data_IF_954143526461
#
_entry.id   IF_954143526461
#
_cell.length_a   1.000
_cell.length_b   1.000
_cell.length_c   1.000
_cell.angle_alpha   90.00
_cell.angle_beta   90.00
_cell.angle_gamma   90.00
#
_symmetry.space_group_name_H-M   'P 1'
#
loop_
_entity.id
_entity.type
_entity.pdbx_description
1 polymer ?
#
# COMPACT_ATOMS: atom_id res chain seq x y z
N UNK A 1 5.64 25.55 -13.67
CA UNK A 1 4.92 24.34 -13.15
C UNK A 1 6.40 23.47 -12.82
N UNK A 2 6.85 23.14 -11.45
CA UNK A 2 7.77 22.65 -10.94
C UNK A 2 7.50 21.20 -10.68
N UNK A 3 7.93 19.98 -11.32
CA UNK A 3 7.68 18.77 -11.15
C UNK A 3 8.92 18.32 -10.03
N UNK A 4 8.04 18.06 -9.00
CA UNK A 4 9.10 16.91 -7.87
C UNK A 4 9.22 15.31 -8.44
N UNK A 5 10.55 14.94 -8.05
CA UNK A 5 10.65 13.70 -8.89
C UNK A 5 11.23 13.30 -7.19
N UNK A 6 10.53 11.75 -7.32
CA UNK A 6 10.40 11.11 -6.47
C UNK A 6 11.28 9.67 -6.27
N UNK A 7 12.47 9.24 -6.15
CA UNK A 7 12.78 7.71 -7.06
C UNK A 7 12.82 7.54 -6.17
N UNK A 8 11.90 5.92 -5.87
CA UNK A 8 12.00 4.65 -5.17
C UNK A 8 12.83 3.67 -5.94
N UNK A 9 14.03 3.28 -5.59
CA UNK A 9 15.07 2.17 -6.26
C UNK A 9 13.94 0.62 -5.81
N UNK A 10 13.45 0.29 -7.07
CA UNK A 10 13.31 -0.83 -6.80
C UNK A 10 13.87 -2.12 -8.00
N UNK A 11 14.13 -2.57 -7.25
CA UNK A 11 15.11 -3.84 -8.35
C UNK A 11 13.69 -4.40 -9.24
N UNK A 12 13.93 -3.59 -10.86
CA UNK A 12 13.15 -4.41 -11.73
C UNK A 12 13.96 -5.21 -12.66
N UNK A 13 14.28 -6.84 -12.46
CA UNK A 13 14.94 -7.66 -13.19
C UNK A 13 14.36 -7.38 -14.24
N UNK A 14 14.85 -6.93 -15.58
CA UNK A 14 14.63 -7.12 -17.04
C UNK A 14 15.27 -8.13 -17.34
N UNK A 15 14.49 -8.94 -17.67
CA UNK A 15 15.26 -10.39 -18.15
C UNK A 15 15.74 -9.71 -19.68
N UNK A 16 17.34 -9.18 -19.84
CA UNK A 16 17.79 -9.44 -21.20
C UNK A 16 19.48 -8.23 -20.59
N UNK A 17 20.12 -9.51 -20.00
CA UNK A 17 21.91 -9.85 -20.00
C UNK A 17 22.26 -8.24 -20.20
N UNK A 18 22.38 -7.39 -19.41
CA UNK A 18 23.44 -6.56 -19.17
C UNK A 18 22.31 -5.99 -17.59
N UNK A 19 23.49 -5.85 -16.44
CA UNK A 19 23.55 -5.05 -15.03
C UNK A 19 23.12 -3.81 -15.25
N UNK A 20 21.93 -3.65 -15.73
CA UNK A 20 21.12 -2.28 -15.48
C UNK A 20 20.54 -2.24 -14.05
N UNK A 21 21.07 -1.59 -12.82
CA UNK A 21 19.42 -1.35 -12.26
C UNK A 21 18.71 0.05 -12.72
N UNK A 22 17.49 -0.10 -13.17
CA UNK A 22 16.40 0.41 -13.99
C UNK A 22 15.75 1.02 -12.68
N UNK A 23 16.30 2.42 -11.94
CA UNK A 23 15.48 3.45 -11.22
C UNK A 23 14.39 3.45 -11.86
N UNK A 24 12.82 3.08 -11.05
CA UNK A 24 11.94 3.55 -11.66
C UNK A 24 11.53 4.88 -11.00
N UNK A 25 11.42 5.82 -12.17
CA UNK A 25 10.71 7.44 -11.62
C UNK A 25 9.87 7.53 -11.52
N UNK A 26 8.83 7.75 -10.39
CA UNK A 26 7.58 7.75 -10.36
C UNK A 26 7.27 9.59 -9.80
N UNK A 27 6.61 10.17 -10.73
CA UNK A 27 6.13 11.14 -10.98
C UNK A 27 4.96 11.16 -9.92
N UNK A 28 5.57 12.19 -8.76
CA UNK A 28 4.28 12.63 -7.51
C UNK A 28 3.67 14.38 -8.86
N UNK A 29 2.45 14.73 -8.61
CA UNK A 29 2.79 15.68 -9.58
C UNK A 29 1.75 15.74 -11.20
N UNK A 30 1.35 16.06 -12.15
CA UNK A 30 1.10 15.88 -13.65
C UNK A 30 2.23 15.37 -14.15
N UNK A 31 1.97 14.26 -14.40
CA UNK A 31 2.47 13.70 -15.44
C UNK A 31 2.97 14.65 -17.12
N UNK A 32 4.41 14.39 -17.48
CA UNK A 32 4.68 15.81 -18.74
C UNK A 32 3.55 15.08 -19.42
N UNK A 33 3.48 15.84 -20.52
CA UNK A 33 3.09 15.23 -21.77
C UNK A 33 3.92 14.59 -22.88
N UNK A 34 3.31 13.86 -23.41
CA UNK A 34 4.38 12.40 -23.94
C UNK A 34 5.16 13.31 -24.85
N UNK A 35 6.77 13.26 -24.92
CA UNK A 35 7.97 13.99 -25.53
C UNK A 35 7.93 14.98 -24.89
N UNK A 36 7.84 15.33 -23.73
CA UNK A 36 8.59 16.45 -23.07
C UNK A 36 10.04 16.30 -22.75
N UNK A 37 10.74 16.57 -23.16
CA UNK A 37 12.54 16.54 -22.93
C UNK A 37 12.42 16.68 -21.82
N UNK A 38 12.81 15.93 -20.83
CA UNK A 38 13.57 16.25 -19.67
C UNK A 38 15.08 16.52 -19.59
N UNK A 39 15.77 17.48 -18.94
CA UNK A 39 16.97 17.95 -18.60
C UNK A 39 17.24 16.97 -17.48
N UNK A 40 17.98 16.46 -17.00
CA UNK A 40 19.11 16.18 -15.75
C UNK A 40 19.58 17.24 -15.12
N UNK A 41 19.32 18.18 -14.39
CA UNK A 41 20.40 19.22 -13.98
C UNK A 41 21.45 18.97 -12.93
N UNK A 42 21.74 17.71 -12.96
CA UNK A 42 22.98 16.80 -11.97
C UNK A 42 22.95 15.60 -12.16
N UNK A 43 23.98 15.44 -11.82
CA UNK A 43 24.41 13.86 -11.73
C UNK A 43 25.34 13.96 -10.51
N UNK A 44 24.47 14.45 -9.59
CA UNK A 44 25.20 14.27 -8.40
C UNK A 44 25.08 12.72 -8.16
N UNK A 45 26.13 12.12 -7.88
CA UNK A 45 26.03 10.51 -7.47
C UNK A 45 24.94 9.91 -6.51
N UNK A 46 23.87 9.06 -6.90
CA UNK A 46 22.97 8.64 -6.38
C UNK A 46 23.22 8.65 -4.71
N UNK A 47 22.75 9.85 -4.20
CA UNK A 47 22.44 9.82 -2.86
C UNK A 47 21.57 8.36 -2.56
N UNK A 48 22.41 7.57 -1.99
CA UNK A 48 21.83 6.36 -1.97
C UNK A 48 20.68 7.02 -0.32
N UNK A 49 19.58 7.63 -0.62
CA UNK A 49 18.57 8.30 -0.32
C UNK A 49 18.10 7.16 0.62
N UNK A 50 18.67 6.45 1.31
CA UNK A 50 17.84 5.29 2.44
C UNK A 50 16.19 6.00 2.63
N UNK A 51 15.50 5.44 1.73
CA UNK A 51 14.29 5.72 2.08
C UNK A 51 14.15 5.74 3.11
N UNK A 52 13.65 6.64 3.92
CA UNK A 52 13.40 6.79 5.49
C UNK A 52 12.84 5.38 5.50
N UNK A 53 13.11 4.61 6.69
CA UNK A 53 12.70 3.52 6.78
C UNK A 53 10.75 3.13 6.69
N UNK A 54 10.26 4.16 6.88
CA UNK A 54 9.03 4.62 7.16
C UNK A 54 8.13 4.41 6.12
N UNK A 55 8.48 4.73 4.71
CA UNK A 55 8.09 4.89 3.59
C UNK A 55 8.28 3.54 2.46
N UNK A 56 8.92 2.57 3.30
CA UNK A 56 8.81 1.14 2.29
C UNK A 56 7.67 0.18 3.41
N UNK A 57 6.96 1.03 4.49
CA UNK A 57 6.23 0.20 5.49
C UNK A 57 5.10 0.54 5.66
N UNK A 58 4.46 1.51 4.60
CA UNK A 58 3.44 2.52 4.86
C UNK A 58 1.69 1.25 4.52
N UNK A 59 1.43 1.88 3.20
CA UNK A 59 0.25 0.91 2.89
C UNK A 59 0.32 0.10 2.34
N UNK A 60 0.33 -0.92 2.57
CA UNK A 60 0.51 -2.22 1.71
C UNK A 60 -0.24 -3.73 2.28
N UNK A 61 -1.20 -4.05 1.00
CA UNK A 61 -1.89 -5.48 0.76
C UNK A 61 -0.53 -6.79 0.78
N UNK A 62 -1.04 -7.70 1.23
CA UNK A 62 -0.23 -8.97 1.20
C UNK A 62 -0.97 -9.41 0.16
N UNK A 63 0.00 -10.35 -0.69
CA UNK A 63 -0.50 -11.61 -1.93
C UNK A 63 -1.79 -12.07 -1.47
N UNK A 64 -2.99 -12.07 -1.87
CA UNK A 64 -4.18 -13.59 -1.72
C UNK A 64 -5.22 -12.23 -1.29
N UNK A 65 -4.75 -10.87 -0.91
CA UNK A 65 -5.94 -10.06 -0.27
C UNK A 65 -6.99 -9.65 -1.06
N UNK A 66 -8.09 -10.04 -1.45
CA UNK A 66 -9.54 -9.61 -2.39
C UNK A 66 -9.81 -8.10 -2.57
N UNK A 67 -9.78 -7.76 -3.50
CA UNK A 67 -9.90 -6.18 -3.54
C UNK A 67 -11.12 -5.93 -4.06
N UNK A 68 -12.43 -4.71 -4.16
CA UNK A 68 -13.54 -5.41 -4.43
C UNK A 68 -13.19 -3.99 -5.66
N UNK A 69 -14.20 -4.89 -6.54
CA UNK A 69 -13.67 -3.86 -7.77
C UNK A 69 -14.93 -4.07 -8.41
N UNK A 70 -15.17 -2.94 -9.69
CA UNK A 70 -16.53 -3.44 -10.83
C UNK A 70 -16.42 -4.33 -11.28
N UNK A 71 -15.60 -5.39 -11.14
CA UNK A 71 -15.32 -6.63 -11.97
C UNK A 71 -15.59 -7.61 -11.00
N UNK A 72 -15.93 -7.64 -9.54
CA UNK A 72 -15.95 -8.10 -8.48
C UNK A 72 -14.37 -8.13 -7.70
N UNK A 73 -14.65 -9.56 -6.79
CA UNK A 73 -13.65 -9.32 -5.82
C UNK A 73 -12.33 -9.92 -6.65
N UNK A 74 -10.96 -9.34 -6.71
CA UNK A 74 -9.85 -9.42 -7.54
C UNK A 74 -9.07 -9.42 -6.41
N UNK A 75 -7.57 -10.69 -6.36
CA UNK A 75 -6.84 -10.72 -5.46
C UNK A 75 -5.72 -9.75 -5.82
N UNK A 76 -4.89 -9.16 -5.09
CA UNK A 76 -4.20 -7.91 -4.94
C UNK A 76 -3.37 -7.83 -6.48
N UNK A 77 -2.80 -9.29 -6.39
CA UNK A 77 -1.59 -9.46 -7.22
C UNK A 77 -2.12 -9.74 -8.66
N UNK A 78 -3.36 -9.65 -8.71
CA UNK A 78 -4.41 -9.62 -10.28
C UNK A 78 -4.62 -8.38 -10.37
N UNK A 79 -4.56 -7.02 -9.87
CA UNK A 79 -5.13 -5.97 -10.08
C UNK A 79 -4.01 -5.45 -10.90
N UNK A 80 -4.26 -4.75 -11.90
CA UNK A 80 -3.73 -3.62 -13.16
C UNK A 80 -4.11 -2.04 -12.46
N UNK A 81 -3.07 -1.71 -13.32
CA UNK A 81 -3.26 -0.48 -13.80
C UNK A 81 -4.72 -0.13 -14.91
N UNK A 82 -5.37 0.98 -14.56
CA UNK A 82 -6.86 0.79 -15.36
C UNK A 82 -7.75 0.18 -14.98
N UNK A 83 -7.37 -0.84 -13.44
CA UNK A 83 -8.77 -0.99 -12.97
C UNK A 83 -9.27 -0.46 -11.66
N UNK A 84 -10.81 -0.85 -12.11
CA UNK A 84 -11.48 0.17 -11.15
C UNK A 84 -11.75 -0.39 -9.70
N UNK A 85 -11.42 0.15 -8.57
CA UNK A 85 -11.87 -0.20 -7.36
C UNK A 85 -12.90 0.40 -6.14
N UNK A 86 -13.68 0.02 -5.35
CA UNK A 86 -14.76 0.67 -4.81
C UNK A 86 -14.05 1.02 -3.93
N UNK A 87 -14.64 2.16 -3.53
CA UNK A 87 -14.37 2.96 -2.43
C UNK A 87 -15.08 3.52 -1.44
N UNK A 88 -15.30 4.14 -0.14
CA UNK A 88 -16.36 3.94 0.62
C UNK A 88 -17.27 4.95 0.30
N UNK A 89 -17.42 6.07 -0.36
CA UNK A 89 -17.92 6.54 -1.14
C UNK A 89 -18.74 6.34 -1.67
N UNK A 90 -18.77 4.99 -2.12
CA UNK A 90 -19.53 4.33 -3.05
C UNK A 90 -19.12 4.31 -4.60
N UNK A 91 -18.39 4.94 -5.15
CA UNK A 91 -17.90 5.41 -6.33
C UNK A 91 -16.68 4.34 -6.60
N UNK A 92 -16.30 3.74 -8.23
CA UNK A 92 -15.07 3.19 -8.32
C UNK A 92 -14.34 4.22 -9.07
N UNK A 93 -13.35 4.26 -8.34
CA UNK A 93 -11.74 4.90 -8.55
C UNK A 93 -10.99 4.09 -9.23
N UNK A 94 -9.74 4.79 -10.40
CA UNK A 94 -9.10 4.02 -11.11
C UNK A 94 -7.91 4.20 -10.07
N UNK A 95 -7.34 2.07 -10.78
CA UNK A 95 -6.02 2.43 -10.21
C UNK A 95 -4.53 2.85 -11.11
N UNK A 96 -3.92 3.92 -10.72
CA UNK A 96 -3.19 4.65 -11.25
C UNK A 96 -2.05 4.07 -11.67
N UNK A 97 -1.49 3.58 -10.15
CA UNK A 97 -0.45 2.69 -10.63
C UNK A 97 -0.56 1.63 -9.30
N UNK A 98 -0.14 -0.16 -9.63
CA UNK A 98 0.19 -0.40 -8.62
C UNK A 98 1.69 -0.87 -8.53
N UNK A 99 2.32 -1.35 -7.25
CA UNK A 99 3.97 -1.88 -7.26
C UNK A 99 3.85 -2.53 -6.54
N UNK A 100 4.83 -3.46 -6.00
CA UNK A 100 5.13 -4.67 -5.57
C UNK A 100 6.63 -4.80 -4.94
N UNK A 101 6.86 -5.50 -3.84
CA UNK A 101 7.93 -5.68 -3.41
C UNK A 101 7.59 -7.34 -2.63
N UNK A 102 8.74 -8.25 -2.96
CA UNK A 102 9.16 -9.44 -2.56
C UNK A 102 10.39 -9.38 -1.51
N UNK A 103 9.56 -10.27 0.17
CA UNK A 103 10.43 -9.26 1.08
C UNK A 103 10.43 -11.46 1.46
N UNK A 104 11.89 -11.39 1.88
CA UNK A 104 12.81 -12.90 1.87
C UNK A 104 12.49 -13.45 3.10
N UNK A 105 12.67 -14.22 3.35
CA UNK A 105 13.03 -15.04 4.91
C UNK A 105 14.15 -14.63 5.78
N UNK A 106 15.13 -14.21 5.05
CA UNK A 106 16.67 -13.65 5.72
C UNK A 106 16.13 -12.05 5.92
N UNK A 107 15.48 -10.85 5.17
CA UNK A 107 14.95 -9.74 5.65
C UNK A 107 13.94 -9.56 6.50
N UNK A 108 13.09 -10.65 6.65
CA UNK A 108 12.27 -10.48 7.80
C UNK A 108 12.31 -11.28 9.34
N UNK A 109 13.78 -11.70 8.90
CA UNK A 109 14.40 -12.20 10.23
C UNK A 109 15.70 -11.02 10.87
N UNK A 110 15.86 -10.42 9.86
CA UNK A 110 17.06 -9.26 10.19
C UNK A 110 15.63 -8.26 10.65
N UNK A 111 14.82 -8.07 10.02
CA UNK A 111 13.66 -6.74 10.71
C UNK A 111 12.56 -7.19 10.98
N UNK A 112 11.97 -7.15 12.08
CA UNK A 112 10.86 -7.90 12.77
C UNK A 112 9.72 -6.91 12.12
N UNK A 113 9.74 -5.38 11.72
CA UNK A 113 8.86 -4.68 11.13
C UNK A 113 8.65 -4.98 9.72
N UNK A 114 9.29 -5.91 9.01
CA UNK A 114 8.45 -6.31 7.65
C UNK A 114 7.21 -7.34 7.99
N UNK A 115 6.96 -7.97 8.71
CA UNK A 115 6.09 -9.24 9.29
C UNK A 115 4.77 -8.31 9.10
N UNK A 116 4.05 -8.99 8.22
CA UNK A 116 2.77 -8.59 8.36
C UNK A 116 1.77 -8.40 9.72
N UNK A 117 0.96 -7.71 9.81
CA UNK A 117 -0.46 -8.16 10.55
C UNK A 117 -1.41 -8.68 10.06
N UNK A 118 -2.17 -9.62 10.59
CA UNK A 118 -3.40 -10.51 10.38
C UNK A 118 -4.45 -9.92 10.83
N UNK A 119 -5.13 -9.20 10.76
CA UNK A 119 -6.40 -8.71 10.79
C UNK A 119 -7.40 -9.78 10.68
N UNK A 120 -7.99 -10.51 12.01
CA UNK A 120 -8.75 -11.91 11.89
C UNK A 120 -10.10 -11.88 11.27
N UNK A 121 -10.81 -12.60 10.28
CA UNK A 121 -11.71 -12.38 9.63
C UNK A 121 -13.27 -12.17 11.04
N UNK A 122 -14.01 -10.94 10.91
CA UNK A 122 -14.69 -10.76 11.81
C UNK A 122 -14.77 -9.66 12.84
N UNK A 123 -13.17 -9.60 12.78
CA UNK A 123 -12.38 -8.96 14.45
C UNK A 123 -12.92 -7.17 14.05
N UNK A 124 -13.09 -6.61 12.91
CA UNK A 124 -13.81 -5.60 12.58
C UNK A 124 -15.58 -5.10 13.12
N UNK A 125 -15.83 -6.36 13.06
CA UNK A 125 -17.50 -6.19 13.07
C UNK A 125 -17.79 -7.49 12.43
N UNK A 126 -19.09 -7.77 12.43
CA UNK A 126 -19.54 -9.36 11.65
C UNK A 126 -19.75 -9.34 10.65
N UNK A 127 -18.36 -10.10 9.98
CA UNK A 127 -18.32 -10.41 8.67
C UNK A 127 -17.07 -9.97 8.14
N UNK A 128 -16.70 -8.55 9.12
CA UNK A 128 -15.36 -7.88 8.40
C UNK A 128 -14.22 -7.86 9.54
N UNK A 129 -13.04 -8.38 8.70
CA UNK A 129 -12.96 -8.47 6.86
C UNK A 129 -13.61 -9.87 7.02
N UNK A 130 -14.10 -10.69 5.85
CA UNK A 130 -14.98 -11.70 5.61
C UNK A 130 -13.52 -12.84 5.76
N UNK A 131 -12.91 -12.64 5.81
CA UNK A 131 -11.53 -13.99 5.60
C UNK A 131 -10.38 -12.77 6.46
N UNK A 132 -9.41 -13.44 6.99
CA UNK A 132 -7.78 -12.64 7.41
C UNK A 132 -7.54 -11.96 6.29
N UNK A 133 -7.04 -10.49 6.43
CA UNK A 133 -6.88 -9.98 6.17
C UNK A 133 -4.76 -9.33 6.06
N UNK A 134 -4.14 -9.73 5.66
CA UNK A 134 -2.79 -9.85 5.79
C UNK A 134 -2.29 -8.19 5.23
N UNK A 135 -1.96 -7.25 6.05
CA UNK A 135 -1.08 -6.01 5.97
C UNK A 135 0.13 -5.65 6.42
N UNK A 136 0.56 -4.75 6.41
CA UNK A 136 1.87 -3.81 6.39
C UNK A 136 1.19 -3.24 8.16
N UNK A 137 2.07 -3.46 9.02
CA UNK A 137 1.74 -3.07 10.37
C UNK A 137 0.86 -1.78 10.46
N UNK A 138 1.64 -0.84 9.49
CA UNK A 138 1.82 0.42 9.08
C UNK A 138 0.32 0.85 8.53
N UNK A 139 -0.30 -0.15 7.70
CA UNK A 139 -1.57 -0.05 7.07
C UNK A 139 -2.83 0.50 8.13
N UNK A 140 -3.10 1.45 7.54
CA UNK A 140 -4.69 2.23 8.24
C UNK A 140 -5.71 1.12 7.37
N UNK A 141 -6.34 0.71 8.53
CA UNK A 141 -7.61 0.61 8.07
C UNK A 141 -8.76 1.86 8.90
N UNK A 142 -9.90 1.73 8.20
CA UNK A 142 -10.98 3.04 8.73
C UNK A 142 -11.90 1.97 9.59
N UNK A 143 -11.36 2.29 10.69
CA UNK A 143 -12.83 1.83 12.02
C UNK A 143 -13.17 2.62 12.35
N UNK A 144 -14.79 2.48 12.76
CA UNK A 144 -15.54 2.85 13.41
C UNK A 144 -15.94 2.70 14.72
N UNK A 145 -15.83 3.55 15.53
CA UNK A 145 -16.23 3.66 17.19
C UNK A 145 -17.01 4.09 17.96
N UNK A 146 -17.97 4.08 18.70
CA UNK A 146 -18.76 5.19 19.10
C UNK A 146 -18.17 5.95 20.08
N UNK A 147 -16.53 5.40 20.66
CA UNK A 147 -15.64 6.17 21.62
C UNK A 147 -14.78 7.63 20.50
N UNK A 148 -14.38 7.08 19.46
CA UNK A 148 -14.15 8.17 18.42
C UNK A 148 -15.05 9.04 18.07
N UNK A 149 -16.25 9.08 17.87
CA UNK A 149 -17.10 9.97 17.52
C UNK A 149 -17.42 10.68 18.93
N UNK A 150 -17.20 10.57 20.08
CA UNK A 150 -17.07 11.69 21.46
C UNK A 150 -15.72 12.37 21.58
N UNK A 151 -14.65 11.30 20.81
CA UNK A 151 -13.67 11.93 21.44
C UNK A 151 -12.86 12.87 20.15
N UNK A 152 -13.04 12.88 19.07
CA UNK A 152 -12.74 13.09 18.16
C UNK A 152 -14.31 14.07 17.17
N UNK A 153 -15.36 13.77 17.10
CA UNK A 153 -16.12 14.12 16.91
C UNK A 153 -16.53 13.76 15.00
N UNK A 154 -15.40 12.29 15.19
CA UNK A 154 -15.77 11.62 13.95
C UNK A 154 -16.05 10.41 14.25
N UNK A 155 -17.23 9.63 13.63
CA UNK A 155 -17.48 8.18 13.46
C UNK A 155 -16.27 7.36 13.41
N UNK A 156 -15.50 7.69 12.45
CA UNK A 156 -14.75 6.91 11.70
C UNK A 156 -13.15 7.42 11.62
N UNK A 157 -12.41 6.59 12.14
CA UNK A 157 -10.67 7.05 12.55
C UNK A 157 -10.21 6.15 11.57
N UNK A 158 -9.16 6.61 11.25
CA UNK A 158 -8.00 5.25 10.88
C UNK A 158 -6.58 5.38 11.57
N UNK A 159 -6.95 3.87 12.14
CA UNK A 159 -5.86 3.55 12.66
C UNK A 159 -4.87 2.43 12.34
N UNK A 160 -3.72 2.79 12.54
CA UNK A 160 -2.87 1.58 11.94
C UNK A 160 -2.84 0.23 12.44
N UNK A 161 -3.03 -0.63 11.56
CA UNK A 161 -3.30 -2.27 11.90
C UNK A 161 -2.43 -2.75 13.17
N UNK A 162 -1.72 -2.69 13.46
CA UNK A 162 -0.47 -2.54 14.77
C UNK A 162 -1.28 -2.26 15.89
N UNK A 163 -2.27 -1.26 15.72
CA UNK A 163 -2.85 -0.82 17.12
C UNK A 163 -4.24 -1.66 17.34
N UNK A 164 -4.74 -2.57 16.30
CA UNK A 164 -5.71 -3.26 16.50
C UNK A 164 -5.66 -4.62 17.24
N UNK A 165 -3.97 -4.49 18.15
CA UNK A 165 -3.57 -6.03 18.23
C UNK A 165 -4.47 -6.63 19.59
N UNK A 166 -5.21 -4.86 20.20
CA UNK A 166 -6.59 -5.58 21.06
C UNK A 166 -7.64 -5.76 20.94
N UNK A 167 -7.90 -6.20 19.29
CA UNK A 167 -9.28 -6.68 19.10
C UNK A 167 -8.58 -8.48 19.64
N UNK A 168 -9.72 -9.10 19.45
CA UNK A 168 -9.65 -10.64 19.18
C UNK A 168 -9.35 -11.19 18.16
N UNK A 169 -8.33 -12.30 18.39
CA UNK A 169 -7.75 -12.96 17.24
C UNK A 169 -6.80 -11.94 16.00
N UNK A 170 -6.28 -10.87 16.48
CA UNK A 170 -5.69 -10.19 15.37
C UNK A 170 -4.03 -10.15 16.08
N UNK A 171 -2.95 -10.71 15.25
CA UNK A 171 -2.06 -11.17 15.43
C UNK A 171 -0.43 -10.43 14.15
N UNK A 172 0.61 -10.25 15.23
CA UNK A 172 1.99 -9.99 13.55
C UNK A 172 1.85 -11.71 13.58
N UNK A 173 1.97 -11.75 11.94
CA UNK A 173 2.80 -13.68 11.57
C UNK A 173 3.96 -13.42 11.64
N UNK A 174 4.38 -14.01 12.88
CA UNK A 174 5.58 -14.26 13.34
C UNK A 174 6.43 -15.59 11.73
N UNK A 175 5.16 -16.78 11.38
CA UNK A 175 5.45 -17.91 10.96
C UNK A 175 5.92 -17.91 9.73
N UNK A 176 5.42 -16.66 8.93
CA UNK A 176 5.53 -16.36 7.68
C UNK A 176 7.00 -16.20 6.99
N UNK A 177 7.10 -17.42 6.30
CA UNK A 177 8.94 -17.05 5.66
C UNK A 177 9.22 -16.23 4.50
N UNK A 178 7.93 -15.51 3.74
CA UNK A 178 8.22 -14.41 3.08
C UNK A 178 6.90 -13.98 2.33
N UNK A 179 6.81 -12.95 2.05
CA UNK A 179 5.83 -11.92 1.83
C UNK A 179 6.05 -10.90 0.67
N UNK A 180 4.91 -11.00 -0.52
CA UNK A 180 4.79 -10.41 -0.91
C UNK A 180 3.92 -9.27 -0.79
N UNK A 181 4.24 -7.69 -0.98
CA UNK A 181 3.50 -6.76 -0.17
C UNK A 181 2.94 -5.47 -1.53
N UNK A 182 1.99 -5.25 -1.91
CA UNK A 182 1.69 -4.42 -2.53
C UNK A 182 0.93 -3.47 -2.48
N UNK A 183 1.28 -1.85 -3.32
CA UNK A 183 0.75 -0.92 -2.98
C UNK A 183 -0.39 -0.74 -4.12
N UNK A 184 -1.53 -0.07 -3.82
CA UNK A 184 -2.44 0.68 -4.53
C UNK A 184 -2.45 1.89 -4.75
N UNK A 185 -2.23 2.93 -5.32
CA UNK A 185 -1.81 4.14 -5.91
C UNK A 185 -3.38 4.57 -6.72
N UNK A 186 -4.37 5.02 -6.18
CA UNK A 186 -5.61 6.12 -6.73
C UNK A 186 -5.31 7.46 -7.38
N UNK A 187 -5.88 8.12 -7.76
CA UNK A 187 -6.16 9.75 -7.76
C UNK A 187 -6.34 10.15 -6.70
N UNK A 188 -6.86 9.68 -6.05
CA UNK A 188 -7.37 10.29 -4.80
C UNK A 188 -6.44 9.63 -3.67
N UNK A 189 -6.55 9.75 -2.05
CA UNK A 189 -6.07 9.25 -0.73
C UNK A 189 -7.48 8.66 -0.52
N UNK A 190 -8.07 7.45 -0.92
CA UNK A 190 -8.99 6.80 -0.65
C UNK A 190 -9.28 5.82 0.26
N UNK A 191 -10.46 6.06 0.97
CA UNK A 191 -10.40 4.40 1.36
C UNK A 191 -11.55 2.97 0.17
N UNK A 192 -10.24 2.44 0.35
CA UNK A 192 -10.63 1.04 -0.82
C UNK A 192 -11.46 0.09 0.54
N UNK A 193 -12.40 -1.08 -0.57
CA UNK A 193 -12.47 -2.25 0.49
C UNK A 193 -11.59 -3.51 -0.26
N UNK A 194 -10.85 -4.19 1.48
CA UNK A 194 -10.22 -5.24 0.92
C UNK A 194 -10.47 -6.04 1.88
N UNK A 195 -11.01 -7.51 1.09
CA UNK A 195 -11.58 -8.71 2.19
C UNK A 195 -12.80 -7.73 2.71
N UNK A 196 -14.07 -6.76 2.04
CA UNK A 196 -14.74 -6.19 2.91
C UNK A 196 -14.78 -5.35 4.02
N UNK A 197 -12.63 -5.09 4.38
CA UNK A 197 -12.68 -4.05 5.07
C UNK A 197 -12.46 -3.39 4.72
N UNK A 198 -12.87 -1.65 4.90
CA UNK A 198 -12.20 -0.38 4.54
C UNK A 198 -11.09 -0.19 4.61
N UNK A 199 -9.85 0.11 4.13
CA UNK A 199 -8.75 0.01 4.08
C UNK A 199 -8.04 1.62 3.31
N UNK A 200 -6.88 2.41 3.70
CA UNK A 200 -6.81 3.30 3.06
C UNK A 200 -5.88 2.55 2.01
N UNK A 201 -6.33 3.62 0.58
CA UNK A 201 -4.98 3.67 -0.82
C UNK A 201 -3.55 4.33 -0.08
N UNK A 202 -2.48 3.93 -0.88
CA UNK A 202 -1.12 4.07 -0.74
C UNK A 202 -1.58 6.04 -1.40
N UNK A 203 -1.03 7.18 -0.19
CA UNK A 203 -0.99 8.30 -0.32
C UNK A 203 0.78 8.80 -0.35
N UNK A 204 0.49 9.14 -1.51
CA UNK A 204 2.07 10.04 -2.01
C UNK A 204 2.31 11.33 -1.19
N UNK A 205 1.45 11.89 -0.60
CA UNK A 205 1.25 13.09 -0.03
C UNK A 205 1.31 14.48 -1.21
N UNK A 206 0.54 15.66 -0.50
CA UNK A 206 0.64 16.96 -1.23
C UNK A 206 1.80 17.75 -1.43
N UNK A 207 2.48 18.28 -2.04
CA UNK A 207 3.44 18.88 -2.46
C UNK A 207 3.08 20.29 -2.20
#
# INVERSE_FOLDING_TARGET
>A
NTYVMVSFVFEATIENNQNSEVDAIIWVGNIPPDNTTLTVLSQTNPLRVTAPEYATFATCFCSGTLIETDKGKIPVEHIRTGDRVLTQNGEFEEVLLITNRKIKAQELENNYNLRPFVISAGSLGPGIPSRNLRVSKQHRICASSPISGRMFGEDKVLVAAIHLTNLPGNYIDEEMFEVCYFHIILENHSIMFAGGAPAESLYLGEN
#
